data_IF_380694455603
#
_entry.id   IF_380694455603
#
_cell.length_a   1.000
_cell.length_b   1.000
_cell.length_c   1.000
_cell.angle_alpha   90.00
_cell.angle_beta   90.00
_cell.angle_gamma   90.00
#
_symmetry.space_group_name_H-M   'P 1'
#
loop_
_entity.id
_entity.type
_entity.pdbx_description
1 polymer ?
#
# COMPACT_ATOMS: atom_id res chain seq x y z
N UNK A 1 -0.81 -21.61 -32.23
CA UNK A 1 -0.73 -21.54 -31.05
C UNK A 1 0.57 -20.85 -30.45
N UNK A 2 1.59 -21.20 -31.34
CA UNK A 2 3.13 -20.34 -31.40
C UNK A 2 3.42 -19.29 -31.28
N UNK A 3 1.94 -18.25 -32.52
CA UNK A 3 2.47 -16.72 -32.59
C UNK A 3 2.46 -15.75 -31.44
N UNK A 4 1.48 -16.18 -30.34
CA UNK A 4 0.71 -15.38 -29.45
C UNK A 4 1.53 -15.15 -28.25
N UNK A 5 2.13 -16.15 -28.29
CA UNK A 5 3.32 -16.15 -26.98
C UNK A 5 4.75 -14.83 -27.49
N UNK A 6 5.39 -14.66 -28.64
CA UNK A 6 5.84 -13.85 -28.76
C UNK A 6 5.55 -12.33 -28.95
N UNK A 7 4.44 -11.86 -29.47
CA UNK A 7 3.78 -10.48 -29.55
C UNK A 7 3.97 -10.19 -27.78
N UNK A 8 3.38 -10.88 -26.58
CA UNK A 8 3.24 -10.73 -24.99
C UNK A 8 4.67 -10.51 -24.35
N UNK A 9 5.86 -11.17 -25.40
CA UNK A 9 7.46 -10.36 -24.56
C UNK A 9 8.08 -9.53 -25.23
N UNK A 10 6.93 -8.90 -26.45
CA UNK A 10 7.67 -7.92 -26.86
C UNK A 10 6.91 -6.59 -26.45
N UNK A 11 6.11 -6.78 -25.73
CA UNK A 11 5.08 -5.62 -24.91
C UNK A 11 6.22 -4.80 -24.13
N UNK A 12 6.16 -3.14 -24.28
CA UNK A 12 7.02 -2.83 -23.16
C UNK A 12 5.44 -2.99 -21.86
N UNK A 13 6.63 -3.53 -20.04
CA UNK A 13 6.04 -3.67 -19.74
C UNK A 13 4.50 -2.91 -18.89
N UNK A 14 4.50 -1.61 -19.13
CA UNK A 14 3.26 -0.65 -18.94
C UNK A 14 2.07 -1.42 -20.07
N UNK A 15 2.05 -2.22 -20.82
CA UNK A 15 1.25 -2.46 -21.92
C UNK A 15 0.68 -3.53 -21.21
N UNK A 16 1.33 -4.65 -20.81
CA UNK A 16 1.01 -6.36 -20.15
C UNK A 16 0.15 -5.75 -18.87
N UNK A 17 0.19 -5.23 -18.25
CA UNK A 17 -0.85 -4.47 -16.64
C UNK A 17 -2.24 -3.74 -17.61
N UNK A 18 -1.99 -2.89 -18.83
CA UNK A 18 -2.87 -2.34 -19.15
C UNK A 18 -4.51 -3.19 -19.12
N UNK A 19 -3.76 -4.72 -19.41
CA UNK A 19 -5.04 -5.52 -19.68
C UNK A 19 -5.85 -6.34 -18.66
N UNK A 20 -5.27 -6.03 -17.31
CA UNK A 20 -6.31 -6.29 -16.05
C UNK A 20 -7.20 -5.51 -15.80
N UNK A 21 -7.14 -3.87 -16.47
CA UNK A 21 -8.11 -3.14 -15.74
C UNK A 21 -8.17 -3.06 -14.53
N UNK A 22 -7.30 -3.10 -13.97
CA UNK A 22 -7.13 -3.25 -12.64
C UNK A 22 -6.70 -1.20 -11.93
N UNK A 23 -7.53 -0.85 -11.08
CA UNK A 23 -7.44 0.69 -10.65
C UNK A 23 -5.93 0.73 -10.59
N UNK A 24 -5.78 2.11 -10.57
CA UNK A 24 -4.29 2.84 -10.86
C UNK A 24 -4.46 4.43 -10.14
N UNK A 25 -3.44 4.81 -9.56
CA UNK A 25 -3.56 6.02 -9.27
C UNK A 25 -2.67 6.89 -10.48
N UNK A 26 -2.98 8.30 -10.75
CA UNK A 26 -2.01 9.09 -11.59
C UNK A 26 -0.94 9.37 -11.08
N UNK A 27 0.19 9.29 -12.60
CA UNK A 27 1.58 9.81 -11.99
C UNK A 27 1.31 10.98 -10.83
N UNK A 28 2.65 10.89 -9.51
CA UNK A 28 2.39 12.12 -9.15
C UNK A 28 2.53 13.54 -10.07
N UNK A 29 2.00 14.41 -9.59
CA UNK A 29 1.95 15.05 -10.49
C UNK A 29 3.25 15.88 -10.35
N UNK A 30 4.01 16.57 -11.35
CA UNK A 30 5.30 17.56 -10.99
C UNK A 30 5.19 18.68 -9.82
N UNK A 31 5.71 18.80 -9.07
CA UNK A 31 5.61 19.23 -7.79
C UNK A 31 6.04 20.69 -8.49
N UNK A 32 5.62 21.86 -8.19
CA UNK A 32 6.63 23.32 -7.80
C UNK A 32 7.22 23.35 -7.09
N UNK A 33 8.49 24.06 -7.05
CA UNK A 33 9.32 24.37 -6.43
C UNK A 33 9.00 25.10 -5.03
N UNK A 34 7.86 25.71 -5.25
CA UNK A 34 7.71 25.65 -3.60
C UNK A 34 7.12 24.96 -2.77
N UNK A 35 6.49 23.81 -3.11
CA UNK A 35 5.66 22.55 -2.88
C UNK A 35 6.78 21.59 -2.34
N UNK A 36 8.04 21.31 -3.94
CA UNK A 36 8.98 20.53 -3.14
C UNK A 36 9.98 21.22 -1.83
N UNK A 37 10.13 22.32 -1.95
CA UNK A 37 11.28 22.86 -0.60
C UNK A 37 10.39 22.58 0.49
N UNK A 38 8.85 23.16 0.78
CA UNK A 38 7.61 22.56 1.69
C UNK A 38 8.23 21.27 1.99
N UNK A 39 7.78 20.84 1.53
CA UNK A 39 8.37 18.85 1.47
C UNK A 39 9.60 19.01 2.44
N UNK A 40 11.01 19.06 1.69
CA UNK A 40 12.11 19.16 1.92
C UNK A 40 11.61 19.58 3.20
N UNK A 41 11.76 21.23 3.43
CA UNK A 41 12.09 21.64 4.90
C UNK A 41 10.61 20.48 5.82
N UNK A 42 9.73 20.33 5.66
CA UNK A 42 8.98 19.70 6.66
C UNK A 42 9.71 18.15 6.90
N UNK A 43 10.05 17.63 6.32
CA UNK A 43 10.62 16.35 6.08
C UNK A 43 12.03 16.19 7.38
N UNK A 44 13.03 17.37 6.63
CA UNK A 44 14.00 17.76 7.45
C UNK A 44 13.48 17.97 8.88
N UNK A 45 12.71 18.87 9.46
CA UNK A 45 12.77 18.77 10.84
C UNK A 45 11.86 18.32 11.57
N UNK A 46 10.86 17.44 11.06
CA UNK A 46 9.76 16.02 11.40
C UNK A 46 10.68 14.91 11.34
N UNK A 47 11.27 14.48 10.64
CA UNK A 47 11.60 12.82 10.26
C UNK A 47 13.34 12.80 10.28
N UNK A 48 14.24 13.74 9.83
CA UNK A 48 15.46 13.77 9.52
C UNK A 48 15.95 13.75 11.31
N UNK A 49 15.52 14.81 12.23
CA UNK A 49 16.07 14.75 13.58
C UNK A 49 15.20 13.75 14.32
N UNK A 50 15.52 13.25 15.52
CA UNK A 50 15.24 11.97 16.21
C UNK A 50 13.79 11.23 15.55
N UNK A 51 13.48 11.39 14.39
CA UNK A 51 11.67 11.39 14.30
C UNK A 51 10.89 12.73 15.19
N UNK A 52 9.79 12.55 15.10
CA UNK A 52 8.47 12.68 15.88
C UNK A 52 7.35 11.84 15.96
N UNK A 53 7.08 11.23 17.38
CA UNK A 53 5.59 10.46 16.78
C UNK A 53 4.48 11.51 17.54
N UNK A 54 4.49 12.33 17.71
CA UNK A 54 3.51 13.71 17.76
C UNK A 54 2.68 13.51 16.07
N UNK A 55 1.16 14.15 16.09
CA UNK A 55 0.32 14.08 14.94
C UNK A 55 0.94 15.13 13.94
N UNK A 56 1.67 14.49 13.12
CA UNK A 56 1.85 15.55 12.22
C UNK A 56 0.76 15.63 10.62
N UNK A 57 0.87 17.00 10.13
CA UNK A 57 0.34 16.97 8.88
C UNK A 57 0.77 18.13 7.83
N UNK A 58 1.49 17.01 6.78
CA UNK A 58 2.48 17.58 5.76
C UNK A 58 2.12 18.84 5.57
N UNK A 59 2.64 19.64 4.59
CA UNK A 59 2.23 20.61 3.48
C UNK A 59 0.96 20.15 2.70
N UNK A 60 -0.09 20.65 2.22
CA UNK A 60 -0.92 20.67 1.23
C UNK A 60 -1.48 19.01 1.35
N UNK A 61 -1.75 18.10 0.29
CA UNK A 61 -2.74 17.04 0.37
C UNK A 61 -1.68 15.52 1.08
N UNK A 62 -1.87 15.26 2.43
CA UNK A 62 -1.48 14.42 2.74
C UNK A 62 -1.03 12.73 2.25
N UNK A 63 -1.83 12.53 0.94
CA UNK A 63 -1.29 11.17 0.31
C UNK A 63 -0.27 11.59 -0.65
N UNK A 64 -0.30 12.85 -1.37
CA UNK A 64 0.37 13.85 -1.98
C UNK A 64 1.96 13.78 -1.44
N UNK A 65 2.01 14.43 -0.24
CA UNK A 65 3.24 14.36 0.36
C UNK A 65 3.89 12.86 0.67
N UNK A 66 2.97 11.96 1.08
CA UNK A 66 3.51 10.53 1.68
C UNK A 66 3.99 9.87 0.02
N UNK A 67 3.23 10.06 -1.02
CA UNK A 67 3.82 9.24 -2.45
C UNK A 67 5.15 10.15 -2.70
N UNK A 68 5.39 11.09 -2.42
CA UNK A 68 6.70 12.47 -2.39
C UNK A 68 7.68 11.59 -1.40
N UNK A 69 7.08 11.61 -0.72
CA UNK A 69 8.09 10.77 0.74
C UNK A 69 8.59 9.19 0.36
N UNK A 70 7.72 8.59 -0.28
CA UNK A 70 8.44 7.25 -0.51
C UNK A 70 9.45 6.92 -1.78
N UNK A 71 9.40 8.06 -3.05
CA UNK A 71 9.96 8.32 -3.78
C UNK A 71 11.34 9.35 -3.38
N UNK A 72 11.45 10.27 -2.52
CA UNK A 72 13.10 10.48 -2.13
C UNK A 72 13.82 10.23 -0.42
N UNK A 73 12.98 9.70 -0.23
CA UNK A 73 13.25 9.06 1.52
C UNK A 73 13.69 7.76 0.87
N UNK A 74 14.72 7.08 2.07
CA UNK A 74 14.46 5.62 1.77
C UNK A 74 13.80 5.22 3.49
N UNK A 75 12.39 5.50 3.19
CA UNK A 75 11.44 4.80 4.11
C UNK A 75 10.35 4.11 3.53
N UNK A 76 9.37 3.50 4.70
CA UNK A 76 8.26 2.79 4.46
C UNK A 76 7.32 2.96 5.46
N UNK A 77 6.15 2.37 5.14
CA UNK A 77 4.90 2.74 5.50
C UNK A 77 4.33 1.44 6.59
N UNK A 78 3.86 1.69 7.50
CA UNK A 78 2.88 0.82 8.21
C UNK A 78 1.64 1.32 8.39
N UNK A 79 0.75 0.61 8.35
CA UNK A 79 -1.22 1.07 8.59
C UNK A 79 -1.43 0.63 10.02
N UNK A 80 -1.71 0.98 10.73
CA UNK A 80 -2.39 0.36 12.23
C UNK A 80 -3.69 1.34 12.99
N UNK A 81 -4.62 1.09 13.21
CA UNK A 81 -5.22 1.68 13.64
C UNK A 81 -5.02 1.91 15.28
N UNK A 82 -4.06 1.03 15.51
CA UNK A 82 -3.15 1.87 17.06
C UNK A 82 -2.92 2.83 16.91
N UNK A 83 -3.25 3.79 17.44
CA UNK A 83 -1.91 5.16 18.08
C UNK A 83 -1.24 4.67 19.02
N UNK A 84 -0.36 5.65 19.11
CA UNK A 84 1.03 5.64 19.82
C UNK A 84 1.79 4.25 20.46
N UNK A 85 1.83 4.00 18.27
CA UNK A 85 2.81 2.58 18.88
C UNK A 85 4.40 3.16 18.81
N UNK A 86 4.97 2.75 19.57
CA UNK A 86 6.54 3.49 19.74
C UNK A 86 7.31 2.24 19.66
N UNK A 87 7.01 1.27 19.16
CA UNK A 87 7.68 0.02 18.72
C UNK A 87 7.47 -1.01 18.31
N UNK A 88 7.12 -1.12 16.72
CA UNK A 88 6.41 -2.64 16.05
C UNK A 88 7.35 -3.43 16.03
N UNK A 89 6.56 -4.83 16.93
CA UNK A 89 7.17 -6.25 17.08
C UNK A 89 7.13 -7.12 15.88
N UNK A 90 7.72 -8.07 15.90
CA UNK A 90 7.95 -9.25 14.36
C UNK A 90 6.79 -9.99 14.93
N UNK A 91 5.76 -9.44 15.20
CA UNK A 91 4.46 -10.56 15.90
C UNK A 91 3.68 -10.38 14.78
N UNK A 92 3.08 -11.73 14.66
CA UNK A 92 2.22 -12.24 13.13
C UNK A 92 0.40 -11.68 13.61
N UNK A 93 -0.16 -10.96 13.47
CA UNK A 93 -1.38 -10.75 14.19
C UNK A 93 -2.51 -10.87 12.63
N UNK A 94 -2.18 -11.64 11.50
CA UNK A 94 -3.13 -11.82 10.61
C UNK A 94 -2.26 -13.36 9.87
N UNK A 95 -3.26 -14.32 8.94
CA UNK A 95 -2.95 -15.19 8.14
C UNK A 95 -2.74 -14.47 6.71
N UNK A 96 -1.34 -14.75 6.14
CA UNK A 96 -1.23 -14.97 4.54
C UNK A 96 -1.24 -16.05 3.65
N UNK A 97 -0.93 -16.33 2.47
CA UNK A 97 -1.48 -17.71 1.49
C UNK A 97 -0.05 -17.82 1.18
N UNK A 98 0.36 -16.57 1.47
CA UNK A 98 2.16 -17.05 0.76
C UNK A 98 2.68 -17.14 2.13
N UNK A 99 4.26 -17.86 1.55
CA UNK A 99 5.44 -17.98 2.75
C UNK A 99 5.81 -16.60 3.45
N UNK A 100 6.38 -15.93 2.20
CA UNK A 100 6.72 -14.42 2.62
C UNK A 100 5.93 -13.51 3.60
N UNK A 101 4.22 -13.84 2.93
CA UNK A 101 3.39 -12.77 3.89
C UNK A 101 3.20 -13.54 5.14
N UNK A 102 3.18 -14.89 5.31
CA UNK A 102 3.05 -15.75 6.39
C UNK A 102 3.94 -15.88 7.40
N UNK A 103 4.97 -14.96 7.38
CA UNK A 103 6.43 -14.86 8.68
C UNK A 103 5.86 -14.01 9.88
N UNK A 104 6.83 -14.41 10.51
CA UNK A 104 7.07 -13.66 12.11
C UNK A 104 8.07 -12.32 11.40
N UNK A 105 7.67 -11.42 11.00
CA UNK A 105 7.76 -9.86 10.92
C UNK A 105 7.60 -9.06 11.05
N UNK A 106 8.29 -7.41 11.28
CA UNK A 106 7.87 -6.19 11.08
C UNK A 106 7.28 -6.08 9.66
N UNK A 107 5.79 -5.88 9.33
CA UNK A 107 5.72 -5.74 7.56
C UNK A 107 5.51 -4.51 7.57
N UNK A 108 5.62 -4.07 6.06
CA UNK A 108 5.70 -2.61 5.87
C UNK A 108 5.57 -2.53 4.58
N UNK A 109 5.52 -1.36 3.49
CA UNK A 109 5.42 -0.92 2.07
C UNK A 109 5.83 0.18 1.83
N UNK A 110 6.77 0.24 0.44
CA UNK A 110 7.10 1.55 0.32
C UNK A 110 6.12 2.10 -1.06
N UNK A 111 4.52 1.85 -0.17
CA UNK A 111 3.33 2.18 -1.26
C UNK A 111 2.77 2.87 0.59
N UNK A 112 2.27 3.96 0.09
CA UNK A 112 1.60 4.48 1.27
C UNK A 112 0.10 4.37 1.21
N UNK A 113 -0.38 4.19 0.44
CA UNK A 113 -1.63 4.00 -0.65
C UNK A 113 -1.92 2.49 0.10
N UNK A 114 -1.52 1.20 -0.05
CA UNK A 114 -1.21 -0.25 0.66
C UNK A 114 -0.89 -0.03 1.99
N UNK A 115 -0.42 0.71 2.58
CA UNK A 115 -0.50 0.98 4.08
C UNK A 115 -1.80 1.42 4.54
N UNK A 116 -2.07 2.66 3.79
CA UNK A 116 -3.33 3.32 4.34
C UNK A 116 -4.69 2.33 4.53
N UNK A 117 -4.69 0.99 3.39
CA UNK A 117 -5.30 -0.02 3.62
C UNK A 117 -5.73 0.04 5.03
N UNK A 118 -4.20 -0.97 5.41
CA UNK A 118 -4.48 -1.48 6.59
C UNK A 118 -4.63 -0.45 7.69
N UNK A 119 -4.42 0.96 7.34
CA UNK A 119 -4.58 2.18 8.63
C UNK A 119 -6.10 2.13 8.72
N UNK A 120 -6.96 2.05 7.81
CA UNK A 120 -8.23 2.42 7.74
C UNK A 120 -9.61 1.26 7.83
N UNK A 121 -8.96 0.44 7.46
CA UNK A 121 -9.88 -0.71 7.09
C UNK A 121 -10.42 -1.09 8.44
N UNK A 122 -11.66 -1.08 8.49
CA UNK A 122 -12.32 -1.48 9.82
C UNK A 122 -12.43 -3.29 10.57
N UNK A 123 -11.63 -3.91 11.25
CA UNK A 123 -11.26 -5.24 11.73
C UNK A 123 -12.25 -5.25 12.77
N UNK A 124 -13.34 -4.55 13.09
CA UNK A 124 -14.41 -5.00 13.95
C UNK A 124 -14.76 -6.09 14.62
N UNK A 125 -16.21 -6.32 15.19
CA UNK A 125 -17.28 -7.28 14.78
C UNK A 125 -17.65 -7.88 13.72
N UNK A 126 -17.32 -9.03 13.45
CA UNK A 126 -17.88 -9.56 11.91
C UNK A 126 -16.72 -8.90 10.69
N UNK A 127 -15.99 -8.61 10.68
CA UNK A 127 -14.65 -8.52 9.92
C UNK A 127 -14.06 -9.74 10.09
N UNK A 128 -14.08 -10.48 8.54
CA UNK A 128 -13.71 -12.36 8.23
C UNK A 128 -12.45 -11.91 7.86
N UNK A 129 -12.29 -11.35 6.70
CA UNK A 129 -10.93 -11.40 5.92
C UNK A 129 -11.20 -10.18 4.53
N UNK A 130 -9.58 -10.42 4.49
CA UNK A 130 -9.12 -8.96 3.52
C UNK A 130 -8.56 -9.90 2.31
N UNK A 131 -8.70 -9.45 0.83
CA UNK A 131 -7.81 -9.53 -0.27
C UNK A 131 -7.28 -8.47 -0.60
N UNK A 132 -6.22 -8.08 -1.04
CA UNK A 132 -5.79 -6.69 -1.16
C UNK A 132 -3.94 -7.01 -1.67
N UNK A 133 -3.63 -6.22 -2.91
CA UNK A 133 -2.04 -6.09 -3.46
C UNK A 133 -1.79 -4.55 -4.35
N UNK A 134 -0.76 -4.62 -3.97
CA UNK A 134 -0.66 -3.89 -5.43
C UNK A 134 0.50 -4.32 -5.78
N UNK A 135 0.40 -4.31 -7.19
CA UNK A 135 1.72 -4.57 -8.09
C UNK A 135 2.36 -4.08 -9.04
N UNK A 136 3.18 -3.96 -9.59
CA UNK A 136 3.99 -3.15 -10.91
C UNK A 136 4.90 -3.91 -11.61
N UNK A 137 5.45 -3.56 -12.80
CA UNK A 137 6.17 -4.08 -12.77
C UNK A 137 7.61 -3.71 -12.57
N UNK A 138 8.83 -4.65 -12.51
CA UNK A 138 10.15 -4.75 -11.35
C UNK A 138 10.83 -3.09 -12.45
N UNK A 139 10.87 -2.27 -11.72
CA UNK A 139 11.84 -1.24 -11.83
C UNK A 139 10.55 0.10 -12.49
N UNK A 140 9.25 -0.52 -12.36
CA UNK A 140 8.45 0.85 -12.90
C UNK A 140 7.49 0.92 -11.62
N UNK A 141 8.06 1.65 -10.50
CA UNK A 141 6.91 1.95 -9.79
C UNK A 141 5.55 2.86 -9.24
N UNK A 142 6.01 3.69 -10.23
CA UNK A 142 4.40 4.80 -11.26
C UNK A 142 3.55 3.98 -11.33
N UNK A 143 3.61 2.98 -11.80
CA UNK A 143 2.39 2.34 -13.41
C UNK A 143 1.55 1.25 -12.16
N UNK A 144 1.78 1.27 -10.54
CA UNK A 144 1.00 0.48 -9.64
C UNK A 144 -0.47 0.36 -9.92
N UNK A 145 -0.37 -0.89 -9.97
CA UNK A 145 -2.15 -1.29 -10.03
C UNK A 145 -2.17 -2.11 -8.80
N UNK A 146 -3.35 -1.64 -8.35
CA UNK A 146 -4.51 -1.95 -6.46
C UNK A 146 -5.33 -2.90 -7.26
N UNK A 147 -5.63 -3.90 -6.03
CA UNK A 147 -6.78 -4.41 -5.59
C UNK A 147 -7.18 -4.10 -4.39
N UNK A 148 -8.93 -4.01 -4.03
CA UNK A 148 -9.02 -4.04 -2.38
C UNK A 148 -10.00 -4.74 -2.28
N UNK A 149 -10.24 -5.75 -1.16
CA UNK A 149 -11.61 -6.46 -1.42
C UNK A 149 -11.97 -6.61 0.25
N UNK A 150 -13.24 -6.76 0.70
CA UNK A 150 -13.72 -7.67 2.17
C UNK A 150 -14.60 -8.58 1.42
N UNK A 151 -15.21 -9.41 2.91
CA UNK A 151 -15.83 -10.49 2.60
C UNK A 151 -17.37 -9.90 2.81
N UNK A 152 -18.04 -10.40 1.60
CA UNK A 152 -19.52 -9.83 1.37
C UNK A 152 -20.55 -9.36 2.01
N UNK A 153 -19.99 -9.89 3.73
CA UNK A 153 -21.24 -9.58 4.73
C UNK A 153 -20.69 -8.11 5.30
N UNK A 154 -19.81 -7.51 5.37
CA UNK A 154 -19.14 -6.49 5.76
C UNK A 154 -20.49 -5.25 5.59
N UNK A 155 -20.66 -4.29 6.02
CA UNK A 155 -21.36 -3.28 5.82
C UNK A 155 -20.48 -2.11 5.45
N UNK A 156 -20.94 -1.13 4.16
CA UNK A 156 -20.44 -0.29 3.48
C UNK A 156 -19.25 0.66 4.72
N UNK A 157 -21.12 1.60 5.67
CA UNK A 157 -20.88 2.11 6.24
C UNK A 157 -19.66 2.25 7.63
N UNK A 158 -19.59 0.93 7.57
CA UNK A 158 -18.55 0.30 9.08
C UNK A 158 -17.04 -0.01 8.13
N UNK A 159 -16.85 -0.05 6.72
CA UNK A 159 -15.77 -0.52 5.66
C UNK A 159 -14.95 0.08 6.36
N UNK A 160 -14.13 1.72 6.44
CA UNK A 160 -13.11 2.15 6.48
C UNK A 160 -13.86 3.55 7.82
N UNK A 161 -12.45 3.30 8.79
CA UNK A 161 -12.37 4.36 9.89
C UNK A 161 -10.92 5.18 10.18
N UNK A 162 -11.13 6.05 11.07
CA UNK A 162 -9.56 6.68 11.15
C UNK A 162 -9.24 6.13 11.31
N UNK A 163 -7.06 5.95 10.90
CA UNK A 163 -5.99 5.08 11.31
C UNK A 163 -4.86 6.35 11.45
N UNK A 164 -3.46 5.19 11.14
CA UNK A 164 -2.30 5.99 11.32
C UNK A 164 -1.45 5.54 10.53
N UNK A 165 -1.00 5.99 9.80
CA UNK A 165 0.53 5.45 8.45
C UNK A 165 1.68 5.77 9.67
N UNK A 166 2.52 4.70 10.02
CA UNK A 166 3.67 5.05 10.32
C UNK A 166 4.36 5.26 9.69
N UNK A 167 5.71 6.12 9.51
CA UNK A 167 6.76 6.11 8.79
C UNK A 167 7.97 5.22 9.79
N UNK A 168 8.70 4.46 9.05
CA UNK A 168 9.43 3.25 9.70
C UNK A 168 10.85 3.75 8.60
N UNK A 169 12.17 3.49 8.69
CA UNK A 169 13.30 3.51 8.28
C UNK A 169 13.79 2.01 7.64
N UNK A 170 13.64 2.49 6.39
CA UNK A 170 14.22 1.51 5.55
C UNK A 170 15.32 0.45 6.06
N UNK A 171 16.03 0.38 6.53
CA UNK A 171 17.04 -0.19 7.24
C UNK A 171 16.42 -1.44 7.61
N UNK A 172 17.10 -2.84 7.06
CA UNK A 172 16.68 -3.88 8.09
C UNK A 172 15.79 -4.13 7.54
N UNK A 173 15.32 -3.73 6.10
CA UNK A 173 13.80 -4.66 5.63
C UNK A 173 14.00 -5.03 4.48
N UNK A 174 13.95 -6.63 3.87
CA UNK A 174 13.84 -7.29 3.07
C UNK A 174 12.36 -7.12 1.70
N UNK A 175 12.62 -6.37 0.85
CA UNK A 175 11.54 -6.51 -0.07
C UNK A 175 11.25 -7.96 -0.52
N UNK A 176 9.63 -8.62 -0.78
CA UNK A 176 9.34 -9.49 -1.18
C UNK A 176 9.76 -9.63 -2.58
N UNK A 177 10.73 -10.76 -2.80
CA UNK A 177 11.15 -11.16 -4.38
C UNK A 177 10.21 -11.33 -5.49
N UNK A 178 10.43 -10.80 -6.73
CA UNK A 178 9.46 -10.49 -7.90
C UNK A 178 9.08 -11.72 -8.51
N UNK A 179 7.80 -12.47 -8.67
CA UNK A 179 7.40 -13.18 -9.20
C UNK A 179 7.67 -13.28 -11.05
N UNK A 180 8.53 -14.40 -11.26
CA UNK A 180 8.76 -14.99 -12.44
C UNK A 180 9.53 -13.49 -12.54
N UNK A 181 10.17 -12.97 -11.93
CA UNK A 181 11.47 -11.61 -11.90
C UNK A 181 11.07 -10.40 -12.45
N UNK A 182 9.79 -10.24 -12.57
CA UNK A 182 9.22 -9.54 -13.45
C UNK A 182 8.15 -8.76 -12.44
N UNK A 183 7.09 -9.51 -11.98
CA UNK A 183 6.23 -8.75 -11.00
C UNK A 183 6.88 -8.20 -9.38
N UNK A 184 6.93 -7.07 -9.32
CA UNK A 184 6.95 -6.54 -7.90
C UNK A 184 5.43 -6.55 -7.09
N UNK A 185 5.67 -6.83 -5.58
CA UNK A 185 4.85 -6.22 -5.05
C UNK A 185 4.87 -4.99 -4.50
N UNK A 186 4.46 -4.16 -3.18
CA UNK A 186 4.88 -3.48 -2.60
C UNK A 186 5.76 -3.95 -1.11
N UNK A 187 5.69 -5.31 -1.26
CA UNK A 187 5.52 -5.23 0.03
C UNK A 187 7.00 -5.96 1.22
N UNK A 188 7.23 -5.33 1.97
CA UNK A 188 8.94 -5.44 2.92
C UNK A 188 8.25 -5.85 4.42
N UNK A 189 9.35 -6.52 4.59
CA UNK A 189 9.61 -7.36 6.03
C UNK A 189 10.78 -7.27 6.60
N UNK A 190 10.81 -7.03 8.07
CA UNK A 190 12.00 -6.61 8.95
C UNK A 190 12.13 -7.96 10.51
N UNK A 191 12.79 -8.49 10.61
CA UNK A 191 12.90 -9.92 11.45
C UNK A 191 13.26 -9.18 12.97
N UNK A 192 13.52 -7.76 12.78
CA UNK A 192 13.70 -7.31 14.23
C UNK A 192 12.68 -6.29 14.63
N UNK A 193 12.35 -6.22 15.80
CA UNK A 193 11.82 -4.98 16.01
C UNK A 193 12.62 -2.73 15.55
N UNK A 194 10.96 -2.46 15.27
CA UNK A 194 11.19 -1.09 14.39
C UNK A 194 10.53 0.06 15.01
N UNK A 195 11.20 0.96 15.11
CA UNK A 195 10.43 2.25 15.59
C UNK A 195 10.52 3.58 14.27
N UNK A 196 9.13 3.56 14.62
CA UNK A 196 8.74 4.63 13.67
C UNK A 196 9.54 5.66 14.02
N UNK A 197 9.59 6.30 13.07
CA UNK A 197 10.47 7.97 12.92
C UNK A 197 9.53 8.68 12.68
N UNK A 198 8.43 9.07 12.36
CA UNK A 198 6.83 9.61 12.30
C UNK A 198 5.74 9.01 12.15
N UNK A 199 4.56 8.99 12.49
CA UNK A 199 3.47 9.30 12.11
C UNK A 199 2.37 10.27 11.35
N UNK A 200 1.11 9.91 10.78
CA UNK A 200 0.02 10.58 10.30
C UNK A 200 -0.72 10.25 10.37
N UNK A 201 -2.08 10.83 10.82
CA UNK A 201 -3.41 10.65 11.04
C UNK A 201 -3.69 10.41 9.88
N UNK A 202 -5.02 9.21 9.38
CA UNK A 202 -5.08 9.31 7.83
C UNK A 202 -6.65 8.90 8.24
N UNK A 203 -7.87 9.11 7.19
CA UNK A 203 -9.31 9.28 7.34
C UNK A 203 -9.42 9.01 5.75
N UNK A 204 -10.90 8.25 6.46
CA UNK A 204 -11.55 7.61 4.76
C UNK A 204 -11.26 8.29 3.83
N UNK A 205 -11.29 9.72 3.63
CA UNK A 205 -11.49 10.52 2.11
C UNK A 205 -9.97 10.80 1.74
N UNK A 206 -8.89 10.32 2.82
CA UNK A 206 -7.61 10.25 2.14
C UNK A 206 -7.42 8.76 1.44
N UNK A 207 -7.98 8.19 1.66
CA UNK A 207 -8.01 6.51 0.83
C UNK A 207 -8.60 7.02 -0.89
N UNK A 208 -7.87 6.85 -1.90
CA UNK A 208 -8.01 6.93 -3.36
C UNK A 208 -9.07 5.90 -3.73
N UNK A 209 -9.00 4.78 -3.51
CA UNK A 209 -10.13 3.62 -3.87
C UNK A 209 -11.35 3.17 -2.96
N UNK A 210 -11.96 4.65 -2.17
CA UNK A 210 -12.91 4.02 -1.94
C UNK A 210 -13.96 3.56 -2.53
N UNK A 211 -14.15 4.37 -3.54
CA UNK A 211 -15.69 3.75 -4.38
C UNK A 211 -15.38 2.66 -4.91
N UNK A 212 -14.63 1.60 -5.13
CA UNK A 212 -13.77 0.72 -6.27
C UNK A 212 -13.41 -0.29 -5.18
N UNK A 213 -13.36 -0.44 -3.62
CA UNK A 213 -13.39 -1.40 -2.67
C UNK A 213 -14.30 -2.68 -3.47
N UNK A 214 -14.53 -3.93 -3.49
CA UNK A 214 -14.35 -5.18 -4.18
C UNK A 214 -14.95 -6.09 -2.74
N UNK A 215 -16.12 -7.04 -3.23
CA UNK A 215 -16.99 -8.17 -2.59
C UNK A 215 -15.89 -9.31 -2.68
N UNK A 216 -15.80 -10.12 -1.77
CA UNK A 216 -15.78 -11.39 -2.14
C UNK A 216 -15.89 -12.45 -1.08
N UNK A 217 -16.32 -13.45 -1.29
CA UNK A 217 -17.04 -14.87 0.06
C UNK A 217 -15.48 -15.75 0.15
N UNK A 218 -16.06 -16.18 1.02
CA UNK A 218 -14.61 -16.97 1.27
C UNK A 218 -14.86 -18.54 0.58
N UNK A 219 -15.76 -18.66 0.05
CA UNK A 219 -15.09 -20.03 -1.08
C UNK A 219 -14.91 -19.45 -2.19
N UNK A 220 -14.80 -18.00 -2.84
CA UNK A 220 -14.39 -17.37 -4.32
C UNK A 220 -12.86 -17.64 -4.28
N UNK A 221 -12.36 -17.86 -5.18
CA UNK A 221 -10.63 -18.12 -5.93
C UNK A 221 -10.69 -16.35 -6.09
N UNK A 222 -9.58 -16.60 -5.62
CA UNK A 222 -8.23 -14.62 -5.83
C UNK A 222 -8.36 -14.49 -7.02
N UNK A 223 -8.69 -15.15 -8.59
CA UNK A 223 -8.72 -15.07 -9.44
C UNK A 223 -9.85 -14.70 -10.06
N UNK A 224 -10.81 -14.83 -9.36
CA UNK A 224 -12.31 -14.77 -9.44
C UNK A 224 -12.32 -13.47 -8.39
N UNK A 225 -12.05 -13.16 -7.45
CA UNK A 225 -11.76 -11.81 -7.04
C UNK A 225 -11.35 -10.66 -7.61
N UNK A 226 -10.40 -10.91 -8.22
CA UNK A 226 -9.35 -10.14 -8.91
C UNK A 226 -10.41 -10.01 -10.57
N UNK A 227 -11.12 -10.86 -11.03
CA UNK A 227 -11.68 -10.61 -12.52
C UNK A 227 -13.12 -9.74 -11.95
N UNK A 228 -13.35 -10.04 -10.64
CA UNK A 228 -14.90 -9.03 -10.22
C UNK A 228 -14.07 -7.50 -9.78
N UNK A 229 -13.26 -7.34 -9.76
CA UNK A 229 -12.24 -6.10 -9.15
C UNK A 229 -12.39 -5.37 -10.63
N UNK A 230 -11.85 -5.92 -11.88
CA UNK A 230 -11.55 -5.36 -12.92
C UNK A 230 -12.92 -5.03 -13.40
N UNK A 231 -14.26 -5.95 -13.67
CA UNK A 231 -15.77 -5.14 -13.58
C UNK A 231 -15.64 -4.09 -13.40
N UNK A 232 -15.81 -3.86 -12.29
CA UNK A 232 -16.26 -2.95 -11.02
C UNK A 232 -16.26 -1.61 -11.62
N UNK A 233 -14.54 -1.44 -12.48
CA UNK A 233 -13.98 -0.30 -12.58
C UNK A 233 -14.12 -0.06 -13.92
N UNK A 234 -14.68 -0.49 -15.07
CA UNK A 234 -15.61 -0.29 -15.72
C UNK A 234 -16.62 0.68 -16.20
N UNK A 235 -17.43 0.83 -14.84
CA UNK A 235 -18.76 1.67 -14.81
C UNK A 235 -18.17 2.74 -14.28
#
# INVERSE_FOLDING_TARGET
MRRTLSAVLAMRGSNLFALLGLPRLPEVPQLDAATQRAYEEFTRRYLDSPGTLDRLRPPGKVMTYLRWLAVHHQVLFHGSQRDGISELRPDRESDDSTPFGSQRAVFATDDAVWAMWFALLARGRGFRSTRNGVWSVRGDRQTRQYFFSVNSDQLDAELLTDGWLYVLPRAGFTAEPAIAGLLQSGQWVNPDPVRPIARFPVIPTDFPFTSVIGRHSDTESLVRTLWNARTANRH
#
